data_IF_666480150892
#
_entry.id   IF_666480150892
#
_cell.length_a   1.000
_cell.length_b   1.000
_cell.length_c   1.000
_cell.angle_alpha   90.00
_cell.angle_beta   90.00
_cell.angle_gamma   90.00
#
_symmetry.space_group_name_H-M   'P 1'
#
loop_
_entity.id
_entity.type
_entity.pdbx_description
1 polymer ?
#
# COMPACT_ATOMS: atom_id res chain seq x y z
N UNK A 1 23.69 10.26 9.37
CA UNK A 1 25.03 8.72 9.08
C UNK A 1 24.43 8.01 9.06
N UNK A 2 23.57 7.08 8.80
CA UNK A 2 22.97 5.98 8.31
C UNK A 2 22.26 5.93 7.28
N UNK A 3 22.02 7.07 5.93
CA UNK A 3 21.14 6.60 5.15
C UNK A 3 22.20 6.55 3.65
N UNK A 4 23.69 7.43 3.82
CA UNK A 4 24.60 7.58 2.63
C UNK A 4 24.93 5.85 2.94
N UNK A 5 25.17 4.85 3.80
CA UNK A 5 25.67 3.67 3.68
C UNK A 5 24.74 2.82 3.43
N UNK A 6 23.39 2.77 3.61
CA UNK A 6 22.28 1.95 3.15
C UNK A 6 21.92 1.72 1.64
N UNK A 7 22.11 3.48 1.53
CA UNK A 7 22.06 3.52 -0.44
C UNK A 7 23.77 3.17 -0.92
N UNK A 8 24.60 2.88 -0.34
CA UNK A 8 25.66 2.18 -1.26
C UNK A 8 25.53 0.95 -1.18
N UNK A 9 24.79 0.10 0.06
CA UNK A 9 24.04 -1.12 -0.50
C UNK A 9 23.68 -1.47 -1.00
N UNK A 10 22.64 -0.52 -1.10
CA UNK A 10 21.30 -0.81 -2.50
C UNK A 10 21.79 -0.07 -3.80
N UNK A 11 22.86 -0.44 -3.92
CA UNK A 11 23.68 -0.23 -5.58
C UNK A 11 22.41 -0.73 -6.26
N UNK A 12 23.24 -0.10 -7.82
CA UNK A 12 21.92 -0.52 -9.34
C UNK A 12 22.51 -2.04 -9.47
N UNK A 13 23.43 -2.84 -9.26
CA UNK A 13 23.59 -4.34 -9.07
C UNK A 13 22.76 -5.06 -7.69
N UNK A 14 22.60 -4.43 -6.65
CA UNK A 14 22.29 -5.10 -5.40
C UNK A 14 20.66 -5.11 -5.86
N UNK A 15 20.17 -4.06 -6.56
CA UNK A 15 18.54 -3.50 -7.09
C UNK A 15 18.28 -4.91 -7.97
N UNK A 16 19.26 -5.02 -8.93
CA UNK A 16 19.12 -6.09 -9.74
C UNK A 16 18.82 -7.62 -9.19
N UNK A 17 19.89 -8.12 -8.75
CA UNK A 17 19.92 -9.36 -7.90
C UNK A 17 18.40 -9.07 -7.00
N UNK A 18 18.04 -8.06 -5.99
CA UNK A 18 17.27 -8.18 -5.47
C UNK A 18 15.51 -8.66 -6.48
N UNK A 19 15.62 -7.80 -7.65
CA UNK A 19 14.48 -7.97 -8.83
C UNK A 19 14.23 -9.43 -9.31
N UNK A 20 15.80 -9.79 -9.68
CA UNK A 20 15.45 -11.45 -9.91
C UNK A 20 15.44 -12.07 -8.94
N UNK A 21 15.68 -12.00 -7.39
CA UNK A 21 14.99 -12.82 -6.39
C UNK A 21 13.82 -12.94 -5.98
N UNK A 22 13.02 -11.65 -6.48
CA UNK A 22 12.06 -11.01 -6.55
C UNK A 22 10.99 -12.23 -7.83
N UNK A 23 11.07 -11.84 -8.49
CA UNK A 23 10.88 -13.04 -10.22
C UNK A 23 10.95 -14.32 -9.69
N UNK A 24 12.21 -14.88 -9.33
CA UNK A 24 12.20 -16.17 -9.31
C UNK A 24 11.23 -16.77 -8.02
N UNK A 25 11.28 -16.17 -6.95
CA UNK A 25 9.89 -16.55 -5.84
C UNK A 25 8.60 -16.60 -6.37
N UNK A 26 8.49 -15.27 -7.15
CA UNK A 26 6.89 -15.79 -7.60
C UNK A 26 6.54 -16.63 -8.56
N UNK A 27 7.93 -17.00 -9.58
CA UNK A 27 7.88 -17.87 -10.48
C UNK A 27 7.17 -19.33 -9.46
N UNK A 28 8.44 -19.84 -8.83
CA UNK A 28 8.46 -20.83 -7.83
C UNK A 28 6.82 -21.06 -7.05
N UNK A 29 6.24 -19.39 -6.26
CA UNK A 29 5.09 -19.56 -5.49
C UNK A 29 3.94 -19.51 -6.53
N UNK A 30 3.95 -19.05 -8.00
CA UNK A 30 3.11 -19.97 -8.99
C UNK A 30 2.93 -21.17 -8.85
N UNK A 31 4.00 -22.13 -9.53
CA UNK A 31 4.10 -23.59 -9.38
C UNK A 31 3.69 -24.29 -7.99
N UNK A 32 4.00 -23.83 -6.81
CA UNK A 32 3.33 -24.63 -5.63
C UNK A 32 1.98 -24.26 -5.21
N UNK A 33 1.32 -23.05 -6.25
CA UNK A 33 -0.13 -22.99 -6.09
C UNK A 33 -0.24 -22.03 -5.01
N UNK A 34 0.25 -21.58 -4.13
CA UNK A 34 0.38 -20.79 -2.68
C UNK A 34 0.12 -19.53 -3.26
N UNK A 35 -1.14 -19.01 -3.24
CA UNK A 35 -1.40 -17.61 -3.86
C UNK A 35 -2.29 -16.80 -2.71
N UNK A 36 -1.64 -15.88 -2.14
CA UNK A 36 -1.81 -14.85 -1.17
C UNK A 36 -1.26 -15.07 -0.41
N UNK A 37 -1.77 -14.25 0.74
CA UNK A 37 -1.00 -14.16 2.05
C UNK A 37 -1.11 -15.91 3.20
N UNK A 38 0.24 -16.26 2.88
CA UNK A 38 0.41 -17.31 4.12
C UNK A 38 -0.36 -17.65 5.12
N UNK A 39 -1.81 -17.64 5.43
CA UNK A 39 -2.24 -17.89 6.61
C UNK A 39 -2.06 -18.94 7.53
N UNK A 40 -0.82 -18.61 7.91
CA UNK A 40 -0.51 -19.75 9.12
C UNK A 40 -1.07 -20.13 10.68
N UNK A 41 -1.60 -20.95 11.05
CA UNK A 41 -1.94 -21.12 12.53
C UNK A 41 -0.92 -20.55 13.53
N UNK A 42 -1.28 -19.64 14.21
CA UNK A 42 0.46 -19.72 15.27
C UNK A 42 0.42 -20.85 15.84
N UNK A 43 1.92 -20.56 16.35
CA UNK A 43 2.32 -21.77 16.91
C UNK A 43 2.97 -23.04 16.10
N UNK A 44 2.26 -22.92 14.78
CA UNK A 44 2.79 -24.17 13.67
C UNK A 44 3.77 -23.71 12.76
N UNK A 45 5.11 -24.49 12.64
CA UNK A 45 6.05 -24.55 11.62
C UNK A 45 5.85 -25.24 10.51
N UNK A 46 5.27 -24.48 9.48
CA UNK A 46 4.71 -25.41 8.36
C UNK A 46 5.54 -24.82 7.37
N UNK A 47 7.29 -25.04 6.95
CA UNK A 47 8.27 -24.88 6.91
C UNK A 47 8.60 -23.00 6.59
N UNK A 48 10.19 -22.69 5.86
CA UNK A 48 9.80 -21.32 5.65
C UNK A 48 8.93 -20.17 4.89
N UNK A 49 8.49 -19.47 4.84
CA UNK A 49 7.42 -18.81 4.33
C UNK A 49 8.37 -17.80 3.17
N UNK A 50 8.05 -18.36 2.21
CA UNK A 50 8.89 -18.09 0.83
C UNK A 50 8.58 -16.76 0.29
N UNK A 51 6.78 -16.19 0.66
CA UNK A 51 5.85 -15.10 0.59
C UNK A 51 6.64 -13.65 1.44
N UNK A 52 6.80 -14.85 3.09
CA UNK A 52 7.47 -13.08 3.81
C UNK A 52 8.88 -12.93 3.00
N UNK A 53 9.52 -13.90 2.32
CA UNK A 53 11.55 -13.71 1.90
C UNK A 53 10.99 -12.59 0.64
N UNK A 54 9.80 -13.24 -0.16
CA UNK A 54 9.82 -12.24 -1.15
C UNK A 54 9.40 -10.69 -0.82
N UNK A 55 8.47 -10.56 0.21
CA UNK A 55 8.07 -9.31 0.47
C UNK A 55 9.38 -8.55 1.55
N UNK A 56 9.80 -8.69 2.42
CA UNK A 56 10.99 -8.20 1.91
C UNK A 56 12.04 -7.77 1.53
N UNK A 57 12.35 -8.73 0.16
CA UNK A 57 13.13 -8.23 -1.06
C UNK A 57 12.62 -7.40 -1.62
N UNK A 58 11.21 -7.30 -2.02
CA UNK A 58 10.37 -6.49 -2.69
C UNK A 58 10.48 -4.68 -1.93
N UNK A 59 10.45 -4.89 -0.72
CA UNK A 59 10.59 -3.31 0.61
C UNK A 59 11.56 -3.36 0.05
N UNK A 60 12.93 -4.12 0.08
CA UNK A 60 14.36 -3.11 -0.61
C UNK A 60 14.58 -2.59 -1.66
N UNK A 61 13.78 -3.49 -2.75
CA UNK A 61 13.93 -3.08 -3.97
C UNK A 61 13.21 -1.63 -4.33
N UNK A 62 11.96 -1.63 -3.46
CA UNK A 62 10.74 0.04 -4.06
C UNK A 62 11.74 0.43 -3.38
N UNK A 63 12.09 0.54 -2.09
CA UNK A 63 13.06 1.97 -1.54
C UNK A 63 13.95 2.03 -1.98
N UNK A 64 14.92 1.50 -2.88
CA UNK A 64 16.30 1.51 -2.91
C UNK A 64 16.24 2.40 -4.81
N UNK A 65 14.64 1.88 -5.38
CA UNK A 65 14.49 2.20 -6.54
C UNK A 65 14.25 3.68 -6.11
N UNK A 66 12.68 3.50 -5.12
CA UNK A 66 12.19 5.25 -4.98
C UNK A 66 13.04 5.98 -4.61
N UNK A 67 14.16 5.82 -3.88
CA UNK A 67 15.27 6.72 -3.45
C UNK A 67 15.47 7.31 -4.71
N UNK A 68 16.35 6.81 -5.55
CA UNK A 68 17.03 6.94 -6.97
C UNK A 68 16.24 7.87 -7.80
N UNK A 69 14.96 7.55 -7.32
CA UNK A 69 13.76 8.18 -8.17
C UNK A 69 13.40 9.33 -7.97
N UNK A 70 14.20 10.03 -6.50
CA UNK A 70 13.35 11.11 -5.77
C UNK A 70 13.25 12.17 -6.32
N UNK A 71 11.73 12.18 -6.28
CA UNK A 71 10.43 13.59 -6.89
C UNK A 71 10.26 14.13 -5.81
N UNK A 72 10.49 15.55 -6.16
CA UNK A 72 10.43 16.80 -5.25
C UNK A 72 9.05 17.44 -5.63
N UNK A 73 7.39 16.69 -4.74
CA UNK A 73 6.41 17.35 -4.97
C UNK A 73 5.54 17.61 -4.22
N UNK A 74 5.45 18.43 -3.97
CA UNK A 74 4.42 19.05 -2.61
C UNK A 74 3.53 18.25 -2.69
N UNK A 75 2.79 17.81 -3.52
CA UNK A 75 1.77 16.88 -3.13
C UNK A 75 1.92 15.67 -3.10
N UNK A 76 3.45 14.68 -3.53
CA UNK A 76 3.34 13.82 -2.90
C UNK A 76 3.94 14.13 -1.45
N UNK A 77 4.22 15.00 -0.71
CA UNK A 77 4.81 15.18 0.95
C UNK A 77 3.64 15.41 1.23
N UNK A 78 2.51 16.03 1.09
CA UNK A 78 1.22 16.20 1.85
C UNK A 78 0.55 14.75 1.79
N UNK A 79 0.65 13.58 0.53
CA UNK A 79 0.29 12.35 0.91
C UNK A 79 0.94 11.44 1.52
N UNK A 80 2.21 11.60 1.65
CA UNK A 80 3.15 11.05 2.63
C UNK A 80 2.84 11.08 4.01
N UNK A 81 2.87 12.19 4.56
CA UNK A 81 2.11 13.33 5.64
C UNK A 81 0.58 12.92 5.96
N UNK A 82 -0.23 12.56 4.97
CA UNK A 82 -1.61 11.93 5.27
C UNK A 82 -1.52 10.59 5.38
N UNK A 83 -0.54 9.75 4.98
CA UNK A 83 -0.47 8.39 4.45
C UNK A 83 -1.24 7.43 5.48
N UNK A 84 -0.50 7.80 6.98
CA UNK A 84 -0.96 6.43 8.30
C UNK A 84 -2.35 7.04 8.30
N UNK A 85 -3.19 7.92 8.10
CA UNK A 85 -4.64 8.39 8.04
C UNK A 85 -5.27 7.96 6.93
N UNK A 86 -4.97 8.11 5.58
CA UNK A 86 -5.04 7.75 4.01
C UNK A 86 -5.22 5.90 4.53
N UNK A 87 -4.59 5.17 5.13
CA UNK A 87 -4.46 3.22 5.50
C UNK A 87 -5.64 2.98 5.80
N UNK A 88 -6.74 4.06 7.12
CA UNK A 88 -7.56 3.55 7.35
C UNK A 88 -8.70 4.13 6.78
N UNK A 89 -8.52 4.88 6.04
CA UNK A 89 -9.82 5.19 5.12
C UNK A 89 -10.42 4.46 4.56
N UNK A 90 -10.31 4.25 3.71
CA UNK A 90 -10.22 2.94 2.36
C UNK A 90 -11.62 1.94 2.92
N UNK A 91 -11.21 1.03 4.07
CA UNK A 91 -12.20 -0.05 4.49
C UNK A 91 -13.60 0.77 4.29
N UNK A 92 -14.20 1.98 5.28
CA UNK A 92 -15.07 2.46 5.48
C UNK A 92 -15.51 2.96 4.28
N UNK A 93 -15.13 3.67 3.15
CA UNK A 93 -15.51 4.07 2.55
C UNK A 93 -15.59 2.80 0.92
N UNK A 94 -15.02 1.96 1.13
CA UNK A 94 -15.44 0.54 0.73
C UNK A 94 -16.58 -0.31 1.08
N UNK A 95 -16.72 0.00 2.08
CA UNK A 95 -18.04 -0.21 2.62
C UNK A 95 -19.55 0.47 3.04
N UNK A 96 -19.16 1.23 2.58
CA UNK A 96 -20.20 2.75 2.53
C UNK A 96 -20.69 2.47 0.85
N UNK A 97 -19.38 2.32 0.03
CA UNK A 97 -20.09 2.13 -1.58
C UNK A 97 -20.39 0.49 -1.90
N UNK A 98 -20.17 0.27 -1.24
CA UNK A 98 -21.08 -1.70 -1.27
C UNK A 98 -22.74 -1.20 -0.99
N UNK A 99 -22.87 -1.02 0.04
CA UNK A 99 -23.48 -0.55 0.58
C UNK A 99 -24.77 0.36 -0.49
N UNK A 100 -24.22 1.47 -0.97
CA UNK A 100 -24.40 2.06 -2.09
C UNK A 100 -24.85 1.97 -3.14
N UNK A 101 -24.18 0.68 -3.60
CA UNK A 101 -24.08 -0.21 -4.86
C UNK A 101 -25.27 -1.04 -4.74
N UNK A 102 -25.64 -1.75 -3.29
CA UNK A 102 -26.68 -2.70 -3.28
C UNK A 102 -27.70 -1.75 -3.03
N UNK A 103 -28.10 -0.92 -2.92
CA UNK A 103 -28.97 -0.05 -2.43
C UNK A 103 -29.73 1.24 -4.00
N UNK A 104 -28.52 1.61 -4.37
CA UNK A 104 -29.07 2.52 -5.59
C UNK A 104 -28.43 2.31 -7.26
N UNK A 105 -27.33 1.42 -6.82
CA UNK A 105 -27.43 0.37 -8.28
C UNK A 105 -27.34 -0.95 -8.58
N UNK A 106 -27.92 -1.50 -7.90
CA UNK A 106 -28.59 -3.22 -7.66
C UNK A 106 -27.49 -3.68 -7.77
N UNK A 107 -25.94 -3.68 -7.14
CA UNK A 107 -25.14 -4.63 -7.34
C UNK A 107 -24.39 -4.78 -8.57
N UNK A 108 -24.35 -3.63 -9.52
CA UNK A 108 -23.81 -4.06 -10.98
C UNK A 108 -22.39 -3.69 -11.04
N UNK A 109 -22.01 -2.80 -9.78
CA UNK A 109 -20.67 -2.41 -9.68
C UNK A 109 -19.31 -3.97 -9.64
N UNK A 110 -20.30 -4.51 -8.56
CA UNK A 110 -19.13 -5.76 -9.18
C UNK A 110 -19.11 -6.93 -10.03
N UNK A 111 -20.06 -6.88 -11.05
CA UNK A 111 -20.73 -7.47 -11.66
C UNK A 111 -20.22 -7.47 -13.09
N UNK A 112 -19.00 -6.09 -13.97
CA UNK A 112 -18.87 -6.01 -15.00
C UNK A 112 -17.54 -5.64 -14.67
N UNK A 113 -16.62 -6.51 -14.77
CA UNK A 113 -14.87 -6.01 -15.43
C UNK A 113 -14.48 -5.37 -16.24
N UNK A 114 -14.78 -3.85 -15.88
CA UNK A 114 -14.35 -2.71 -16.39
C UNK A 114 -13.42 -1.71 -15.78
N UNK A 115 -11.94 -1.98 -16.86
CA UNK A 115 -11.02 -1.17 -16.09
C UNK A 115 -11.26 0.37 -16.17
N UNK A 116 -11.84 0.49 -16.35
CA UNK A 116 -11.98 1.84 -16.33
C UNK A 116 -12.52 2.51 -14.85
N UNK A 117 -14.01 1.48 -14.88
CA UNK A 117 -14.68 1.93 -13.63
C UNK A 117 -14.00 1.46 -12.70
N UNK A 118 -12.48 0.38 -12.54
CA UNK A 118 -12.23 0.49 -11.40
C UNK A 118 -10.82 0.87 -11.44
N UNK A 119 -10.31 1.88 -11.94
CA UNK A 119 -9.30 2.62 -12.28
C UNK A 119 -10.25 4.29 -11.09
N UNK A 120 -11.50 3.89 -11.99
CA UNK A 120 -11.98 5.42 -11.39
C UNK A 120 -12.54 5.19 -10.12
N UNK A 121 -12.97 3.91 -9.39
CA UNK A 121 -13.39 4.25 -7.98
C UNK A 121 -12.02 4.07 -7.07
N UNK A 122 -11.08 3.43 -7.78
CA UNK A 122 -9.82 3.48 -7.03
C UNK A 122 -9.48 5.34 -6.55
N UNK A 123 -9.06 5.82 -8.13
CA UNK A 123 -9.08 6.97 -7.71
C UNK A 123 -9.54 8.02 -6.97
N UNK A 124 -11.16 7.73 -6.93
CA UNK A 124 -12.13 8.23 -6.00
C UNK A 124 -12.07 8.11 -4.63
N UNK A 125 -11.68 6.89 -4.25
CA UNK A 125 -11.22 6.51 -3.04
C UNK A 125 -10.13 7.40 -2.59
N UNK A 126 -8.75 7.35 -2.95
CA UNK A 126 -8.02 7.78 -2.64
C UNK A 126 -8.31 9.34 -2.52
N UNK A 127 -8.53 9.93 -3.16
CA UNK A 127 -8.65 11.57 -3.60
C UNK A 127 -9.96 11.69 -2.03
N UNK A 128 -11.03 11.05 -2.01
CA UNK A 128 -12.08 11.30 -1.16
C UNK A 128 -11.34 10.35 0.54
N UNK A 129 -10.19 9.87 0.46
CA UNK A 129 -9.52 9.81 1.54
C UNK A 129 -8.36 10.54 2.18
N UNK A 130 -7.78 10.80 0.96
CA UNK A 130 -7.32 12.75 1.55
C UNK A 130 -8.20 13.50 1.60
N UNK A 131 -8.83 13.78 1.23
CA UNK A 131 -10.07 15.20 1.83
C UNK A 131 -10.76 14.57 2.95
N UNK A 132 -11.19 13.84 3.33
CA UNK A 132 -11.48 13.42 4.37
C UNK A 132 -10.20 13.62 5.68
N UNK A 133 -8.94 12.95 5.41
CA UNK A 133 -7.87 13.39 6.25
C UNK A 133 -7.64 14.97 6.47
N UNK A 134 -7.85 15.61 5.44
CA UNK A 134 -7.60 17.11 5.48
C UNK A 134 -9.14 18.05 6.35
N UNK A 135 -10.21 17.54 6.14
CA UNK A 135 -11.29 17.69 6.89
C UNK A 135 -10.94 17.84 8.23
N UNK A 136 -10.84 16.73 8.36
CA UNK A 136 -10.25 16.41 10.26
C UNK A 136 -9.22 17.03 10.37
N UNK A 137 -8.12 17.52 9.84
CA UNK A 137 -7.35 17.91 10.53
C UNK A 137 -7.76 19.69 10.65
N UNK A 138 -8.44 20.24 9.66
CA UNK A 138 -9.11 21.59 9.82
C UNK A 138 -10.06 21.58 10.85
N UNK A 139 -10.92 20.32 11.14
CA UNK A 139 -11.66 20.36 12.14
C UNK A 139 -10.92 20.35 13.48
N UNK A 140 -10.27 19.85 13.77
CA UNK A 140 -9.03 19.70 15.07
C UNK A 140 -7.94 20.46 14.96
N UNK A 141 -7.73 21.60 14.21
CA UNK A 141 -6.66 22.47 14.15
C UNK A 141 -6.43 23.00 15.29
N UNK A 142 -7.62 23.34 16.90
CA UNK A 142 -7.29 23.68 17.69
C UNK A 142 -6.51 23.15 19.04
N UNK A 143 -6.38 21.43 18.53
CA UNK A 143 -5.63 21.17 19.93
C UNK A 143 -4.24 20.18 19.46
N UNK A 144 -3.40 20.25 20.07
CA UNK A 144 -1.92 19.35 19.95
C UNK A 144 -2.45 18.18 19.52
N UNK A 145 -3.40 17.45 20.41
CA UNK A 145 -3.36 16.17 20.42
C UNK A 145 -3.90 15.29 19.03
N UNK A 146 -4.23 16.35 18.00
CA UNK A 146 -4.92 15.74 16.70
C UNK A 146 -3.67 14.80 15.82
N UNK A 147 -2.51 15.08 16.22
CA UNK A 147 -1.52 14.31 16.30
C UNK A 147 -1.64 13.01 16.32
N UNK A 148 -1.71 12.81 17.38
CA UNK A 148 -1.88 11.24 18.25
C UNK A 148 -2.99 10.27 17.74
N UNK A 149 -4.42 10.90 16.92
CA UNK A 149 -5.14 9.89 16.65
C UNK A 149 -4.87 9.92 15.09
N UNK A 150 -4.30 10.82 13.81
CA UNK A 150 -4.39 11.16 13.03
C UNK A 150 -2.42 10.77 12.19
N UNK A 151 -1.74 10.67 13.26
CA UNK A 151 -0.23 10.06 13.05
C UNK A 151 0.62 11.86 12.11
N UNK A 152 -0.68 12.86 12.20
CA UNK A 152 0.08 14.29 11.28
C UNK A 152 -0.73 15.68 11.96
#
# INVERSE_FOLDING_TARGET
MNKDKVTDCLNSKTLLLLLFIVVMLSIYQNHTGINGNSHKPFFEYDAIDVVFIQKVALIFLLYGTLEKLSFKSKYLDTISDTSFAIFFIPPWLLLILEIADAKYFGGTLKSDFNITLYIGICSGIVVTSVFCAKIMKMVFRGSKKTRYLIGY
#
